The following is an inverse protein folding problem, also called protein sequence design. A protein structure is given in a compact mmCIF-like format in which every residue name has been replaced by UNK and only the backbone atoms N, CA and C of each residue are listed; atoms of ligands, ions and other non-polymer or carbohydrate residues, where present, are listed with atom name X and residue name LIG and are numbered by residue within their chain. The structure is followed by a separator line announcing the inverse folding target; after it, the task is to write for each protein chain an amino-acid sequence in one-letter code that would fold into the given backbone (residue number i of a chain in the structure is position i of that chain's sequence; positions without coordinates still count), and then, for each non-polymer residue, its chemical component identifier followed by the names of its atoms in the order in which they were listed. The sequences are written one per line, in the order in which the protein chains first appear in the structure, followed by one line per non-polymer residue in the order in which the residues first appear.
data_IF_276920969113
#
_entry.id   IF_276920969113
#
_cell.length_a   1.000
_cell.length_b   1.000
_cell.length_c   1.000
_cell.angle_alpha   90.00
_cell.angle_beta   90.00
_cell.angle_gamma   90.00
#
_symmetry.space_group_name_H-M   'P 1'
#
loop_
_entity.id
_entity.type
_entity.pdbx_description
1 polymer ?
#
# COMPACT_ATOMS: atom_id res chain seq x y z
N UNK A 1 82.61 9.83 9.83
CA UNK A 1 81.83 11.45 9.58
C UNK A 1 80.20 10.15 8.53
N UNK A 2 79.77 9.91 9.82
CA UNK A 2 78.50 10.18 10.64
C UNK A 2 77.67 10.83 9.36
N UNK A 3 75.97 10.26 8.99
CA UNK A 3 75.23 9.95 9.33
C UNK A 3 74.54 10.93 7.84
N UNK A 4 73.46 10.88 7.71
CA UNK A 4 72.06 10.30 7.93
C UNK A 4 71.26 9.62 7.20
N UNK A 5 70.40 8.70 8.16
CA UNK A 5 68.96 7.75 7.90
C UNK A 5 67.91 8.30 7.67
N UNK A 6 67.30 8.33 6.76
CA UNK A 6 65.94 8.22 6.28
C UNK A 6 64.97 7.87 6.29
N UNK A 7 63.93 8.55 7.51
CA UNK A 7 62.81 8.28 7.57
C UNK A 7 61.58 7.79 6.82
N UNK A 8 61.19 6.96 6.98
CA UNK A 8 60.02 6.60 6.01
C UNK A 8 58.37 6.63 7.15
N UNK A 9 57.86 7.68 6.44
CA UNK A 9 56.53 8.14 7.35
C UNK A 9 55.58 7.18 6.44
N UNK A 10 55.05 6.25 7.50
CA UNK A 10 53.51 5.58 7.20
C UNK A 10 52.69 6.31 7.43
N UNK A 11 51.56 6.59 6.41
CA UNK A 11 50.25 6.88 6.28
C UNK A 11 49.45 6.01 6.90
N UNK A 12 48.65 6.13 7.61
CA UNK A 12 48.07 5.52 8.32
C UNK A 12 46.40 5.98 7.03
N UNK A 13 45.73 5.31 6.82
CA UNK A 13 44.48 5.65 5.77
C UNK A 13 43.68 5.01 6.66
N UNK A 14 43.16 6.19 7.02
CA UNK A 14 41.95 5.96 8.06
C UNK A 14 40.80 5.51 7.44
N UNK A 15 40.10 4.63 7.52
CA UNK A 15 38.88 4.10 6.47
C UNK A 15 37.34 4.92 7.55
N UNK A 16 37.55 5.91 7.05
CA UNK A 16 35.69 6.59 7.83
C UNK A 16 34.76 5.44 7.02
N UNK A 17 34.36 4.50 7.70
CA UNK A 17 33.18 3.98 7.60
C UNK A 17 32.16 4.77 8.03
N UNK A 18 31.47 5.14 6.99
CA UNK A 18 29.85 6.06 6.70
C UNK A 18 29.04 5.00 7.22
N UNK A 19 28.68 5.11 8.50
CA UNK A 19 27.60 3.96 9.06
C UNK A 19 26.15 4.64 8.22
N UNK A 20 25.49 4.55 7.34
CA UNK A 20 24.31 4.66 6.69
C UNK A 20 23.20 4.38 7.35
N UNK A 21 22.93 5.10 8.42
CA UNK A 21 22.06 4.50 9.82
C UNK A 21 20.96 4.61 8.55
N UNK A 22 19.86 3.76 7.75
CA UNK A 22 19.13 3.96 7.31
C UNK A 22 17.89 4.40 8.46
N UNK A 23 17.50 5.81 8.34
CA UNK A 23 16.42 6.38 9.07
C UNK A 23 15.50 5.82 9.00
N UNK A 24 14.77 5.18 9.74
CA UNK A 24 13.62 4.55 9.84
C UNK A 24 12.34 6.14 9.96
N UNK A 25 11.96 6.48 8.94
CA UNK A 25 10.92 7.56 9.44
C UNK A 25 9.76 6.86 10.27
N UNK A 26 9.92 7.52 11.74
CA UNK A 26 8.66 6.94 12.46
C UNK A 26 7.30 7.69 12.37
N UNK A 27 6.42 7.77 12.05
CA UNK A 27 5.25 8.51 11.86
C UNK A 27 4.78 8.23 13.60
N UNK A 28 3.83 9.61 13.14
CA UNK A 28 3.33 10.04 14.63
C UNK A 28 2.63 9.08 15.04
N UNK A 29 2.13 7.92 14.52
CA UNK A 29 1.04 7.17 15.46
C UNK A 29 2.02 5.90 15.29
N UNK A 30 3.75 5.96 15.35
CA UNK A 30 4.48 5.01 15.79
C UNK A 30 4.57 3.59 15.21
N UNK A 31 3.77 3.37 13.96
CA UNK A 31 4.24 2.43 13.10
C UNK A 31 5.24 2.79 12.17
N UNK A 32 6.30 2.38 12.02
CA UNK A 32 7.53 2.02 11.26
C UNK A 32 6.63 1.75 9.74
N UNK A 33 7.12 2.58 8.66
CA UNK A 33 6.53 1.94 7.05
C UNK A 33 7.14 1.25 6.95
N UNK A 34 6.84 0.21 6.05
CA UNK A 34 6.99 -0.58 5.38
C UNK A 34 8.17 0.33 3.81
N UNK A 35 10.00 -1.24 3.76
CA UNK A 35 10.29 -0.36 2.93
C UNK A 35 9.45 -0.26 1.67
N UNK A 36 9.20 -0.95 1.12
CA UNK A 36 7.96 -0.50 -0.36
C UNK A 36 7.09 0.28 -0.36
N UNK A 37 6.61 0.42 0.82
CA UNK A 37 5.63 1.90 1.21
C UNK A 37 6.67 3.23 1.17
N UNK A 38 7.73 3.25 1.76
CA UNK A 38 8.93 4.27 2.08
C UNK A 38 9.36 4.72 0.83
N UNK A 39 9.24 3.42 -0.01
CA UNK A 39 10.08 3.97 -1.34
C UNK A 39 9.53 4.96 -2.21
N UNK A 40 7.88 4.27 -2.37
CA UNK A 40 6.66 4.89 -3.03
C UNK A 40 6.50 6.21 -2.45
N UNK A 41 6.73 6.21 -0.91
CA UNK A 41 6.31 8.01 -0.57
C UNK A 41 7.83 8.75 -1.08
N UNK A 42 8.68 8.92 -0.91
CA UNK A 42 9.95 9.32 -1.24
C UNK A 42 9.90 9.40 -2.52
N UNK A 43 9.41 8.32 -3.82
CA UNK A 43 9.32 8.70 -5.25
C UNK A 43 7.97 9.93 -5.14
N UNK A 44 6.88 9.95 -4.65
CA UNK A 44 5.68 10.60 -4.73
C UNK A 44 6.48 11.76 -4.50
N UNK A 45 7.23 12.10 -3.03
CA UNK A 45 7.82 13.31 -2.81
C UNK A 45 8.76 14.43 -3.21
N UNK A 46 9.47 13.68 -4.26
CA UNK A 46 10.25 13.58 -5.27
C UNK A 46 9.53 13.82 -6.88
N UNK A 47 8.51 13.91 -6.85
CA UNK A 47 7.33 14.13 -7.66
C UNK A 47 6.81 15.36 -7.96
N UNK A 48 6.48 15.85 -6.47
CA UNK A 48 5.80 16.96 -6.45
C UNK A 48 6.19 18.52 -7.02
N UNK A 49 7.25 18.42 -7.01
CA UNK A 49 7.33 19.97 -7.93
C UNK A 49 6.67 20.01 -9.28
N UNK A 50 6.78 18.51 -9.99
CA UNK A 50 5.93 18.09 -11.19
C UNK A 50 4.53 18.39 -11.03
N UNK A 51 3.80 18.49 -10.40
CA UNK A 51 2.09 18.17 -10.27
C UNK A 51 1.93 19.88 -10.64
N UNK A 52 0.59 19.39 -11.86
CA UNK A 52 0.27 20.54 -12.70
C UNK A 52 -1.33 21.00 -11.94
N UNK A 53 -1.86 21.77 -12.60
CA UNK A 53 -3.44 22.31 -12.43
C UNK A 53 -4.03 21.54 -12.99
N UNK A 54 -3.69 20.93 -14.47
CA UNK A 54 -4.12 19.90 -15.19
C UNK A 54 -4.63 18.42 -14.40
N UNK A 55 -3.12 17.85 -14.08
CA UNK A 55 -3.27 16.77 -13.08
C UNK A 55 -3.84 16.97 -11.89
N UNK A 56 -3.75 17.79 -11.21
CA UNK A 56 -5.22 17.77 -10.31
C UNK A 56 -6.55 17.65 -10.56
N UNK A 57 -7.11 18.41 -12.17
CA UNK A 57 -8.49 18.39 -12.81
C UNK A 57 -8.73 16.86 -13.17
N UNK A 58 -7.89 16.56 -13.81
CA UNK A 58 -8.03 14.98 -14.25
C UNK A 58 -7.73 14.04 -12.91
N UNK A 59 -7.19 14.41 -11.90
CA UNK A 59 -7.20 13.31 -10.64
C UNK A 59 -8.59 13.48 -10.25
N UNK A 60 -9.16 14.89 -10.23
CA UNK A 60 -10.32 14.94 -9.29
C UNK A 60 -11.46 14.17 -10.44
N UNK A 61 -11.56 14.46 -11.78
CA UNK A 61 -12.49 13.90 -12.72
C UNK A 61 -12.46 12.23 -12.31
N UNK A 62 -11.40 12.05 -11.88
CA UNK A 62 -11.22 10.61 -11.79
C UNK A 62 -11.97 9.71 -10.68
N UNK A 63 -11.34 10.20 -9.74
CA UNK A 63 -11.99 10.55 -8.13
C UNK A 63 -13.53 10.02 -8.35
N UNK A 64 -14.52 11.27 -8.78
CA UNK A 64 -15.31 11.65 -9.07
C UNK A 64 -16.28 10.18 -9.51
N UNK A 65 -15.78 9.58 -11.10
CA UNK A 65 -15.83 8.28 -11.13
C UNK A 65 -15.67 7.45 -10.81
N UNK A 66 -14.54 6.97 -9.84
CA UNK A 66 -14.55 5.95 -8.90
C UNK A 66 -15.54 5.90 -8.18
N UNK A 67 -15.93 7.34 -7.23
CA UNK A 67 -16.65 7.20 -6.26
C UNK A 67 -18.17 7.30 -6.61
N UNK A 68 -18.67 7.42 -8.15
CA UNK A 68 -19.70 6.58 -8.52
C UNK A 68 -19.97 5.81 -9.04
N UNK A 69 -18.28 4.84 -9.38
CA UNK A 69 -18.69 3.37 -9.70
C UNK A 69 -18.75 2.68 -8.16
N UNK A 70 -18.18 2.99 -7.36
CA UNK A 70 -17.94 2.67 -5.67
C UNK A 70 -19.44 2.23 -5.17
N UNK A 71 -20.30 3.54 -4.96
CA UNK A 71 -21.42 3.52 -4.24
C UNK A 71 -22.59 2.61 -5.22
N UNK A 72 -22.34 2.14 -6.65
CA UNK A 72 -23.17 1.08 -7.30
C UNK A 72 -22.67 -0.44 -6.97
N UNK A 73 -21.28 -0.35 -6.24
CA UNK A 73 -20.56 -1.84 -5.98
C UNK A 73 -19.79 -2.24 -6.90
N UNK A 74 -19.54 -1.25 -8.06
CA UNK A 74 -18.92 -1.90 -9.09
C UNK A 74 -17.55 -1.21 -9.16
N UNK A 75 -16.88 -2.06 -8.09
CA UNK A 75 -15.78 -2.10 -7.30
C UNK A 75 -14.39 -2.20 -8.39
N UNK A 76 -15.17 -2.74 -9.99
CA UNK A 76 -13.37 -3.15 -10.52
C UNK A 76 -13.12 -1.84 -11.82
N UNK A 77 -14.68 -1.42 -11.70
CA UNK A 77 -14.61 0.32 -12.70
C UNK A 77 -13.46 1.05 -11.36
N UNK A 78 -14.72 1.30 -10.35
CA UNK A 78 -13.67 2.17 -9.19
C UNK A 78 -12.48 2.01 -8.90
N UNK A 79 -12.02 1.25 -8.79
CA UNK A 79 -10.72 0.76 -8.93
C UNK A 79 -9.62 0.97 -10.05
N UNK A 80 -10.19 0.63 -11.20
CA UNK A 80 -9.31 1.47 -12.06
C UNK A 80 -9.48 3.34 -12.27
N UNK A 81 -10.79 3.75 -11.92
CA UNK A 81 -10.81 5.05 -11.53
C UNK A 81 -9.55 5.70 -10.58
N UNK A 82 -9.88 4.90 -9.72
CA UNK A 82 -8.27 5.56 -8.43
C UNK A 82 -6.85 5.00 -9.02
N UNK A 83 -6.84 3.82 -9.22
CA UNK A 83 -5.60 4.07 -9.51
C UNK A 83 -5.24 5.04 -10.85
N UNK A 84 -6.13 5.28 -11.44
CA UNK A 84 -5.67 5.91 -13.04
C UNK A 84 -5.35 7.69 -12.00
N UNK A 85 -6.06 7.93 -10.92
CA UNK A 85 -6.17 9.45 -10.11
C UNK A 85 -4.52 9.57 -9.49
N UNK A 86 -4.22 8.70 -8.96
CA UNK A 86 -2.62 9.27 -8.34
C UNK A 86 -1.69 9.38 -9.34
N UNK A 87 -1.41 8.17 -10.42
CA UNK A 87 -0.24 9.11 -11.37
C UNK A 87 -0.60 10.32 -11.76
N UNK A 88 -1.91 11.25 -12.08
CA UNK A 88 -2.07 12.18 -12.41
C UNK A 88 -1.94 13.27 -11.00
N UNK A 89 -2.39 13.14 -9.98
CA UNK A 89 -2.13 13.68 -9.09
C UNK A 89 -2.57 13.14 -7.39
N UNK A 90 -1.25 12.75 -7.04
CA UNK A 90 -1.59 11.61 -5.56
C UNK A 90 -1.50 12.13 -4.61
N UNK A 91 -2.90 11.31 -3.81
CA UNK A 91 -3.50 12.11 -2.76
C UNK A 91 -3.71 10.41 -2.14
N UNK A 92 -3.85 10.88 -0.53
CA UNK A 92 -4.31 9.88 0.47
C UNK A 92 -5.76 9.32 0.00
N UNK A 93 -6.44 10.18 -0.73
CA UNK A 93 -7.98 9.46 -1.13
C UNK A 93 -7.85 8.69 -1.92
N UNK A 94 -7.19 8.45 -2.69
CA UNK A 94 -7.26 7.81 -4.24
C UNK A 94 -6.07 6.66 -3.96
N UNK A 95 -5.42 6.41 -3.20
CA UNK A 95 -4.50 5.57 -2.56
C UNK A 95 -5.32 4.75 -1.82
N UNK A 96 -6.28 5.46 -1.04
CA UNK A 96 -6.94 4.30 0.11
C UNK A 96 -8.84 3.49 -0.50
N UNK A 97 -9.06 4.16 -1.47
CA UNK A 97 -9.73 3.83 -2.41
C UNK A 97 -9.83 2.82 -3.19
N UNK A 98 -8.75 3.05 -3.90
CA UNK A 98 -7.91 2.47 -4.62
C UNK A 98 -8.01 0.73 -3.93
N UNK A 99 -7.42 1.06 -3.01
CA UNK A 99 -6.88 -0.47 -2.29
C UNK A 99 -8.08 -1.36 -1.89
N UNK A 100 -9.24 -0.15 -1.20
CA UNK A 100 -10.06 -1.10 -0.48
C UNK A 100 -11.02 -1.28 -1.87
N UNK A 101 -10.97 -0.45 -3.01
CA UNK A 101 -11.83 -1.24 -4.03
C UNK A 101 -11.20 -2.34 -4.81
N UNK A 102 -10.04 -2.54 -4.83
CA UNK A 102 -9.49 -3.66 -5.37
C UNK A 102 -9.48 -4.64 -4.66
N UNK A 103 -9.75 -4.97 -3.80
CA UNK A 103 -9.97 -6.09 -2.29
C UNK A 103 -11.39 -6.24 -2.22
N UNK A 104 -12.60 -5.23 -2.54
CA UNK A 104 -13.80 -5.68 -2.60
C UNK A 104 -14.15 -5.84 -4.16
N UNK A 105 -12.98 -6.01 -5.48
CA UNK A 105 -13.62 -6.49 -6.33
C UNK A 105 -13.02 -7.57 -6.53
N UNK A 106 -11.99 -7.95 -5.99
CA UNK A 106 -11.42 -9.47 -5.79
C UNK A 106 -12.67 -10.35 -5.23
N UNK A 107 -13.18 -9.97 -3.98
CA UNK A 107 -14.23 -10.63 -3.00
C UNK A 107 -15.36 -10.91 -3.76
N UNK A 108 -15.82 -10.00 -4.58
CA UNK A 108 -17.07 -10.08 -6.16
C UNK A 108 -16.68 -11.39 -6.61
N UNK A 109 -15.14 -10.87 -7.83
CA UNK A 109 -14.97 -11.59 -8.29
C UNK A 109 -14.75 -13.40 -7.82
N UNK A 110 -14.55 -13.23 -6.79
CA UNK A 110 -14.33 -14.87 -6.29
C UNK A 110 -15.79 -15.42 -5.54
N UNK A 111 -16.61 -14.61 -5.20
CA UNK A 111 -18.38 -14.97 -5.04
C UNK A 111 -18.84 -15.58 -6.30
N UNK A 112 -18.76 -14.91 -7.15
CA UNK A 112 -19.25 -15.08 -8.45
C UNK A 112 -18.84 -16.62 -9.37
N UNK A 113 -17.39 -16.72 -8.99
CA UNK A 113 -17.32 -17.70 -9.73
C UNK A 113 -17.24 -18.97 -8.80
N UNK A 114 -17.47 -18.51 -7.28
CA UNK A 114 -17.76 -19.63 -6.20
C UNK A 114 -19.05 -20.15 -6.71
N UNK A 115 -20.30 -19.57 -7.36
CA UNK A 115 -21.74 -19.47 -7.95
C UNK A 115 -21.24 -20.55 -9.37
N UNK A 116 -20.52 -20.22 -9.92
CA UNK A 116 -20.85 -20.91 -11.20
C UNK A 116 -20.26 -22.41 -11.37
N UNK A 117 -18.89 -22.21 -10.33
CA UNK A 117 -18.19 -23.87 -10.42
C UNK A 117 -19.09 -24.53 -8.87
N UNK A 118 -19.74 -25.86 -9.49
CA UNK A 118 -20.32 -26.33 -8.73
C UNK A 118 -20.01 -27.37 -8.22
N UNK A 119 -18.34 -27.13 -7.75
CA UNK A 119 -17.41 -28.17 -7.07
C UNK A 119 -16.70 -27.56 -6.02
N UNK A 120 -16.72 -28.36 -4.86
CA UNK A 120 -15.79 -28.03 -3.32
C UNK A 120 -14.62 -27.44 -3.38
N UNK A 121 -14.07 -27.48 -4.80
CA UNK A 121 -12.51 -26.71 -5.17
C UNK A 121 -12.88 -25.43 -5.41
N UNK A 122 -14.11 -24.63 -5.74
CA UNK A 122 -14.53 -23.58 -6.74
C UNK A 122 -14.28 -22.75 -5.60
N UNK A 123 -14.33 -22.83 -4.12
CA UNK A 123 -14.55 -22.11 -2.72
C UNK A 123 -13.18 -21.49 -2.94
N UNK A 124 -12.13 -22.55 -3.49
CA UNK A 124 -10.54 -21.99 -3.35
C UNK A 124 -9.91 -21.38 -4.48
N UNK A 125 -9.69 -20.17 -3.94
CA UNK A 125 -8.46 -19.47 -3.98
C UNK A 125 -7.48 -20.60 -4.00
N UNK A 126 -6.35 -20.92 -4.30
CA UNK A 126 -5.44 -21.50 -4.33
C UNK A 126 -4.69 -20.32 -3.57
N UNK A 127 -4.59 -20.56 -2.42
CA UNK A 127 -3.44 -19.68 -1.67
C UNK A 127 -1.92 -20.11 -2.10
N UNK A 128 -1.53 -20.21 -3.74
CA UNK A 128 -0.23 -19.82 -4.33
C UNK A 128 0.65 -18.88 -3.62
N UNK A 129 1.63 -19.14 -3.38
CA UNK A 129 2.14 -17.80 -2.75
C UNK A 129 2.17 -15.69 -3.83
N UNK A 130 1.60 -16.66 -4.99
CA UNK A 130 0.99 -15.17 -5.82
C UNK A 130 0.16 -14.91 -5.41
N UNK A 131 -0.70 -15.27 -4.13
CA UNK A 131 -1.81 -14.24 -4.03
C UNK A 131 -1.41 -13.95 -2.84
N UNK A 132 -0.48 -14.54 -1.98
CA UNK A 132 0.10 -13.78 -0.89
C UNK A 132 0.77 -12.87 -0.94
N UNK A 133 1.97 -12.66 -1.83
CA UNK A 133 2.82 -12.09 -2.38
C UNK A 133 1.94 -10.60 -2.98
N UNK A 134 1.13 -10.66 -3.91
CA UNK A 134 -0.03 -9.89 -4.23
C UNK A 134 -0.22 -9.14 -3.42
N UNK A 135 -0.98 -9.95 -2.25
CA UNK A 135 -1.41 -9.00 -1.11
C UNK A 135 -0.84 -8.24 -0.18
N UNK A 136 0.14 -8.70 0.06
CA UNK A 136 1.26 -7.91 0.89
C UNK A 136 2.07 -6.65 0.15
N UNK A 137 2.11 -6.67 -1.58
CA UNK A 137 2.19 -5.46 -2.25
C UNK A 137 1.14 -4.54 -2.04
N UNK A 138 0.43 -5.07 -2.58
CA UNK A 138 -0.65 -4.41 -2.45
C UNK A 138 -1.14 -3.44 -1.14
N UNK A 139 -1.00 -4.06 -0.24
CA UNK A 139 -1.36 -3.68 0.75
C UNK A 139 -0.05 -2.25 1.47
N UNK A 140 1.14 -2.92 0.95
CA UNK A 140 1.57 -1.77 1.21
C UNK A 140 2.17 -0.12 0.37
N UNK A 141 1.97 -1.10 -1.35
CA UNK A 141 1.44 0.09 -2.33
C UNK A 141 0.10 1.11 -2.39
N UNK A 142 -0.72 0.66 -1.37
CA UNK A 142 -2.01 1.16 -1.50
C UNK A 142 -2.01 1.83 -0.08
N UNK A 143 -2.67 1.08 0.22
CA UNK A 143 -3.26 1.00 2.17
C UNK A 143 -2.44 1.61 3.14
N UNK A 144 -1.10 1.34 2.67
CA UNK A 144 0.21 2.16 3.54
C UNK A 144 0.57 3.63 3.33
N UNK A 145 0.92 3.18 1.90
CA UNK A 145 0.68 5.10 1.17
C UNK A 145 -0.19 5.52 1.35
N UNK A 146 -1.60 5.41 1.12
CA UNK A 146 -2.25 6.41 1.73
C UNK A 146 -2.68 6.63 2.91
N UNK A 147 -2.73 5.81 4.31
CA UNK A 147 -2.58 6.12 5.49
C UNK A 147 -1.29 7.19 5.77
N UNK A 148 -0.02 6.81 5.45
CA UNK A 148 1.06 7.73 5.35
C UNK A 148 0.86 9.08 5.15
N UNK A 149 0.62 9.13 3.57
CA UNK A 149 0.43 10.47 3.11
C UNK A 149 -0.84 11.28 3.93
N UNK A 150 -1.89 10.73 4.55
CA UNK A 150 -2.58 11.32 5.05
C UNK A 150 -2.38 11.84 6.34
N UNK A 151 -1.36 11.39 6.89
CA UNK A 151 -0.83 11.93 7.97
C UNK A 151 0.52 12.57 7.69
N UNK A 152 1.28 12.60 6.90
CA UNK A 152 1.97 13.77 6.31
C UNK A 152 1.48 14.84 5.92
N UNK A 153 0.04 14.96 5.16
CA UNK A 153 -0.31 16.02 4.39
C UNK A 153 -0.87 16.74 5.68
N UNK A 154 -0.95 16.33 6.56
CA UNK A 154 -1.81 16.78 8.03
C UNK A 154 -3.11 16.80 7.64
N UNK A 155 -3.93 16.45 7.01
CA UNK A 155 -5.58 16.66 6.42
C UNK A 155 -6.19 16.10 7.92
N UNK A 156 -6.30 16.97 8.67
CA UNK A 156 -7.21 17.03 10.08
C UNK A 156 -8.53 16.47 9.90
N UNK A 157 -9.40 16.79 8.58
CA UNK A 157 -10.44 16.29 8.26
C UNK A 157 -10.74 15.08 8.49
N UNK A 158 -9.39 14.55 6.78
CA UNK A 158 -9.66 13.33 6.88
C UNK A 158 -9.34 12.11 7.84
N UNK A 159 -8.00 12.63 8.58
CA UNK A 159 -7.67 11.56 9.59
C UNK A 159 -9.18 11.65 10.55
N UNK A 160 -9.39 12.29 10.89
CA UNK A 160 -10.35 12.34 11.71
C UNK A 160 -12.06 11.58 11.15
N UNK A 161 -11.98 11.10 9.81
CA UNK A 161 -13.25 10.83 8.66
C UNK A 161 -13.36 9.46 9.67
N UNK A 162 -14.94 8.70 9.78
CA UNK A 162 -14.83 7.13 9.36
C UNK A 162 -14.19 6.91 8.40
N UNK A 163 -14.04 7.27 7.42
CA UNK A 163 -13.42 6.22 6.52
C UNK A 163 -12.29 6.39 6.59
N UNK A 164 -11.57 7.55 7.29
CA UNK A 164 -9.93 6.72 7.80
C UNK A 164 -9.63 5.79 8.60
N UNK A 165 -10.68 6.00 9.33
CA UNK A 165 -10.72 4.90 10.56
C UNK A 165 -10.81 3.51 9.95
N UNK A 166 -11.43 3.56 9.21
CA UNK A 166 -12.59 2.02 8.64
C UNK A 166 -11.49 1.51 7.39
N UNK A 167 -10.27 2.50 6.82
CA UNK A 167 -9.57 2.11 5.91
C UNK A 167 -8.47 1.79 6.58
N UNK A 168 -7.99 2.46 8.02
CA UNK A 168 -7.40 1.94 8.71
C UNK A 168 -7.39 0.45 9.92
N UNK A 169 -8.21 -0.16 9.72
CA UNK A 169 -9.07 -1.24 10.52
C UNK A 169 -8.90 -2.21 9.59
N UNK A 170 -9.19 -1.52 8.24
CA UNK A 170 -9.15 -2.79 7.21
C UNK A 170 -7.61 -3.32 6.96
N UNK A 171 -7.05 -2.44 6.64
CA UNK A 171 -5.57 -2.71 6.61
C UNK A 171 -4.52 -3.41 7.72
N UNK A 172 -5.17 -3.22 8.77
CA UNK A 172 -4.50 -3.86 10.26
C UNK A 172 -5.20 -5.19 9.62
N UNK A 173 -6.54 -5.39 9.50
CA UNK A 173 -7.12 -6.92 9.56
C UNK A 173 -6.50 -7.91 8.60
N UNK A 174 -6.70 -7.26 7.25
CA UNK A 174 -5.74 -7.46 6.00
C UNK A 174 -4.49 -7.98 5.98
N UNK A 175 -3.58 -6.63 6.98
CA UNK A 175 -1.87 -7.13 7.44
C UNK A 175 -2.17 -8.71 8.24
N UNK A 176 -2.45 -8.69 9.17
CA UNK A 176 -2.62 -10.27 10.19
C UNK A 176 -3.36 -11.31 9.23
N UNK A 177 -4.35 -10.90 8.07
CA UNK A 177 -4.90 -12.31 7.26
C UNK A 177 -3.70 -12.44 6.09
N UNK A 178 -2.70 -11.79 5.89
CA UNK A 178 -1.53 -12.11 4.95
C UNK A 178 -0.55 -12.80 5.52
N UNK A 179 -0.32 -12.59 6.57
CA UNK A 179 0.98 -13.30 8.09
C UNK A 179 0.32 -14.72 8.21
N UNK A 180 -1.14 -14.66 8.63
CA UNK A 180 -1.75 -16.37 8.68
C UNK A 180 -1.66 -17.16 7.72
N UNK A 181 -2.49 -16.40 6.29
CA UNK A 181 -1.75 -17.34 5.15
C UNK A 181 -0.33 -17.31 4.71
N UNK A 182 0.86 -16.78 5.03
CA UNK A 182 2.03 -17.14 5.19
C UNK A 182 2.59 -18.55 5.83
N UNK A 183 1.72 -18.93 6.78
CA UNK A 183 2.07 -20.10 7.81
C UNK A 183 1.14 -21.38 7.04
N UNK A 184 0.42 -21.16 5.81
CA UNK A 184 0.34 -22.52 5.31
C UNK A 184 1.00 -23.10 4.55
N UNK A 185 0.42 -24.18 4.04
CA UNK A 185 1.47 -24.72 2.87
C UNK A 185 0.30 -24.34 1.51
N UNK A 186 1.20 -23.78 0.49
CA UNK A 186 1.24 -23.51 -1.02
C UNK A 186 0.34 -23.63 -1.84
N UNK A 187 -0.80 -24.96 -1.38
CA UNK A 187 -2.47 -25.56 -2.12
C UNK A 187 -3.16 -25.45 -1.02
N UNK A 188 -3.02 -24.42 -0.32
CA UNK A 188 -3.93 -23.82 1.31
C UNK A 188 -5.08 -22.96 0.57
N UNK A 189 -6.26 -23.83 1.13
CA UNK A 189 -7.34 -22.35 0.46
C UNK A 189 -7.08 -21.50 1.43
N UNK A 190 -7.67 -19.97 0.59
CA UNK A 190 -7.65 -18.47 0.95
C UNK A 190 -9.06 -18.52 1.39
N UNK A 191 -9.88 -18.29 2.63
CA UNK A 191 -11.14 -18.18 2.77
C UNK A 191 -10.74 -16.87 2.80
N UNK A 192 -12.26 -16.46 1.64
CA UNK A 192 -12.38 -15.12 0.87
C UNK A 192 -13.26 -14.41 2.58
N UNK A 193 -13.84 -15.32 2.91
CA UNK A 193 -14.91 -14.51 3.64
C UNK A 193 -13.83 -13.96 5.22
N UNK A 194 -12.76 -14.48 5.08
CA UNK A 194 -12.42 -13.54 6.34
C UNK A 194 -11.23 -12.51 5.86
N UNK A 195 -11.55 -12.49 4.50
CA UNK A 195 -11.07 -11.47 3.57
C UNK A 195 -11.64 -10.39 3.45
N UNK A 196 -13.05 -10.61 3.31
CA UNK A 196 -14.64 -9.66 3.61
C UNK A 196 -14.82 -9.30 4.86
N UNK A 197 -14.74 -10.02 5.81
CA UNK A 197 -14.70 -9.51 7.12
C UNK A 197 -13.79 -8.25 7.57
N UNK A 198 -12.95 -8.20 7.47
CA UNK A 198 -11.80 -6.95 7.07
C UNK A 198 -12.03 -6.31 6.31
N UNK A 199 -12.83 -6.06 5.09
CA UNK A 199 -13.20 -4.90 4.68
C UNK A 199 -14.45 -4.50 5.35
N UNK A 200 -15.19 -5.11 5.84
CA UNK A 200 -16.75 -4.79 6.40
C UNK A 200 -17.48 -3.87 5.76
N UNK A 201 -18.22 -2.87 6.19
CA UNK A 201 -18.80 -1.75 5.31
C UNK A 201 -17.97 -0.91 4.26
N UNK A 202 -18.73 -0.62 3.36
CA UNK A 202 -18.16 0.10 2.24
C UNK A 202 -17.34 1.33 2.81
N UNK A 203 -16.30 1.99 2.42
CA UNK A 203 -16.01 3.02 2.65
C UNK A 203 -16.86 4.65 2.25
N UNK A 204 -17.34 4.25 0.92
CA UNK A 204 -18.12 5.47 0.77
C UNK A 204 -19.63 4.64 0.62
N UNK A 205 -20.77 5.07 0.88
CA UNK A 205 -22.34 5.03 1.12
C UNK A 205 -22.44 5.27 -0.58
#
# INVERSE_FOLDING_TARGET
MKAPTGWRTMRLAALVGVLVSALTTAHADGTATSPDAARVLADLQAARSKQTAEGRNAAKRLNALGDSAYRRQDYEVAYKAYSNSYPNFPTSYAYLMSADAQWRSLVQFQRKRAVQESSATAACLEASGRFIHGMKMDLAQHYEVGLALASEERDKQLLKSPMFSRARESFTCLQTVAKELEALPANSCVDIGRVQQCLGEPLLK
#
